data_IF_631981228039
#
_entry.id   IF_631981228039
#
_cell.length_a   1.000
_cell.length_b   1.000
_cell.length_c   1.000
_cell.angle_alpha   90.00
_cell.angle_beta   90.00
_cell.angle_gamma   90.00
#
_symmetry.space_group_name_H-M   'P 1'
#
loop_
_entity.id
_entity.type
_entity.pdbx_description
1 polymer ?
#
# COMPACT_ATOMS: atom_id res chain seq x y z
N UNK A 1 19.12 2.90 -4.80
CA UNK A 1 18.61 1.51 -4.87
C UNK A 1 17.60 1.58 -3.56
N UNK A 2 16.82 0.70 -3.99
CA UNK A 2 15.66 0.78 -3.20
C UNK A 2 15.42 -1.10 -2.43
N UNK A 3 15.69 -1.01 -0.87
CA UNK A 3 15.12 -2.54 -0.05
C UNK A 3 14.29 -2.89 -0.24
N UNK A 4 13.88 -4.16 -0.17
CA UNK A 4 12.46 -4.79 0.64
C UNK A 4 12.11 -3.80 1.92
N UNK A 5 10.78 -3.23 1.90
CA UNK A 5 10.29 -3.01 2.78
C UNK A 5 10.35 -1.38 3.33
N UNK A 6 11.56 -0.72 1.89
CA UNK A 6 11.19 0.52 1.73
C UNK A 6 10.20 1.09 1.03
N UNK A 7 9.61 2.01 1.88
CA UNK A 7 8.14 2.95 1.48
C UNK A 7 8.62 3.84 -0.18
N UNK A 8 7.86 3.74 -0.63
CA UNK A 8 7.88 4.56 -2.51
C UNK A 8 7.16 5.70 -2.57
N UNK A 9 7.51 6.26 -3.23
CA UNK A 9 6.61 7.80 -3.37
C UNK A 9 6.75 8.72 -4.84
N UNK A 10 5.49 8.05 -6.08
CA UNK A 10 5.84 8.89 -7.20
C UNK A 10 5.99 10.59 -7.05
N UNK A 11 6.85 11.13 -7.29
CA UNK A 11 6.84 12.60 -6.95
C UNK A 11 5.72 13.46 -7.42
N UNK A 12 5.15 12.94 -8.37
CA UNK A 12 4.14 13.69 -9.39
C UNK A 12 2.85 13.05 -9.45
N UNK A 13 3.16 11.86 -9.00
CA UNK A 13 1.63 10.66 -9.16
C UNK A 13 1.44 9.86 -7.81
N UNK A 14 0.75 10.71 -6.75
CA UNK A 14 1.15 10.82 -5.36
C UNK A 14 -0.34 10.46 -4.72
N UNK A 15 -1.66 9.97 -5.59
CA UNK A 15 -3.06 10.09 -5.23
C UNK A 15 -3.13 8.64 -4.90
N UNK A 16 -2.47 7.78 -4.51
CA UNK A 16 -2.34 6.25 -4.14
C UNK A 16 -1.58 6.40 -2.61
N UNK A 17 -0.73 7.33 -2.41
CA UNK A 17 -0.18 7.25 -1.30
C UNK A 17 0.81 6.59 -1.31
N UNK A 18 1.60 5.67 -0.45
CA UNK A 18 2.83 5.42 -0.47
C UNK A 18 2.77 4.00 -1.05
N UNK A 19 3.99 3.46 -2.07
CA UNK A 19 3.58 1.70 -2.00
C UNK A 19 5.22 1.07 -1.64
N UNK A 20 5.22 -0.10 -1.21
CA UNK A 20 6.39 -0.52 -0.47
C UNK A 20 6.60 -1.82 -1.66
N UNK A 21 8.44 -1.49 -1.07
CA UNK A 21 8.53 -2.34 -2.15
C UNK A 21 9.01 -3.84 -1.46
N UNK A 22 8.35 -4.92 -3.06
CA UNK A 22 8.90 -6.11 -2.37
C UNK A 22 10.08 -6.89 -2.96
N UNK A 23 10.77 -5.88 -3.95
CA UNK A 23 12.23 -6.62 -4.09
C UNK A 23 13.12 -5.63 -3.89
N UNK A 24 14.25 -5.98 -3.89
CA UNK A 24 15.33 -5.06 -4.25
C UNK A 24 15.87 -4.79 -5.50
N UNK A 25 15.99 -3.55 -5.92
CA UNK A 25 16.18 -2.48 -7.14
C UNK A 25 16.26 -1.36 -7.32
N UNK A 26 17.04 -0.70 -8.60
CA UNK A 26 16.97 0.32 -9.02
C UNK A 26 15.59 1.12 -9.40
N UNK A 27 15.37 2.26 -8.89
CA UNK A 27 14.31 2.92 -9.19
C UNK A 27 14.79 4.25 -10.33
N UNK A 28 14.02 5.04 -10.99
CA UNK A 28 13.93 6.28 -11.51
C UNK A 28 13.73 7.12 -10.36
N UNK A 29 14.50 8.39 -10.89
CA UNK A 29 14.57 9.32 -9.90
C UNK A 29 13.02 10.27 -9.87
N UNK A 30 12.00 9.81 -10.39
CA UNK A 30 11.02 10.22 -10.36
C UNK A 30 9.96 9.57 -9.27
N UNK A 31 10.37 9.07 -8.87
CA UNK A 31 10.51 8.02 -7.04
C UNK A 31 11.53 8.88 -5.82
N UNK A 32 10.83 8.99 -4.97
CA UNK A 32 11.63 9.20 -3.55
C UNK A 32 11.59 7.90 -2.47
N UNK A 33 12.35 7.34 -1.81
CA UNK A 33 12.41 6.13 -0.93
C UNK A 33 12.54 6.71 0.36
N UNK A 34 11.49 5.76 1.30
CA UNK A 34 11.82 6.57 2.75
C UNK A 34 12.01 5.03 2.98
N UNK A 35 12.82 5.03 4.15
CA UNK A 35 12.87 4.09 5.23
C UNK A 35 12.78 4.66 6.61
N UNK A 36 12.09 3.44 7.48
CA UNK A 36 11.76 3.58 8.48
C UNK A 36 12.97 2.77 9.60
N UNK A 37 13.28 3.46 10.62
CA UNK A 37 13.91 2.73 11.66
C UNK A 37 13.00 2.01 12.74
N UNK A 38 13.28 0.64 13.23
CA UNK A 38 12.60 -0.22 13.82
C UNK A 38 10.95 -0.19 13.30
N UNK A 39 10.42 -0.28 12.35
CA UNK A 39 9.64 -0.21 11.89
C UNK A 39 8.84 -1.81 10.63
N UNK A 40 7.87 -1.86 10.96
CA UNK A 40 7.34 -2.75 10.08
C UNK A 40 6.62 -1.81 9.15
N UNK A 41 7.08 -2.74 7.90
CA UNK A 41 6.37 -2.17 6.50
C UNK A 41 4.76 -2.62 6.09
N UNK A 42 4.89 -4.14 6.69
CA UNK A 42 3.26 -4.37 6.62
C UNK A 42 2.25 -3.67 7.68
N UNK A 43 2.47 -3.60 8.74
CA UNK A 43 1.97 -2.27 9.69
C UNK A 43 1.29 -0.54 9.06
N UNK A 44 2.43 0.15 8.59
CA UNK A 44 2.65 1.11 8.29
C UNK A 44 2.21 1.20 6.14
N UNK A 45 2.14 0.16 5.99
CA UNK A 45 1.39 -0.10 4.29
C UNK A 45 0.31 0.41 4.43
N UNK A 46 -0.86 -0.03 4.97
CA UNK A 46 -2.53 0.34 4.86
C UNK A 46 -2.59 1.77 5.51
N UNK A 47 -2.02 2.43 6.26
CA UNK A 47 -2.06 3.50 6.66
C UNK A 47 -1.34 4.56 5.96
N UNK A 48 -0.05 4.54 5.18
CA UNK A 48 0.38 5.23 4.07
C UNK A 48 -0.90 5.33 3.18
N UNK A 49 -1.90 4.41 2.18
CA UNK A 49 -2.56 4.03 1.46
C UNK A 49 -3.84 4.77 2.07
N UNK A 50 -4.47 5.27 3.23
CA UNK A 50 -5.40 5.47 3.87
C UNK A 50 -5.75 7.03 3.20
N UNK A 51 -6.99 7.29 3.32
CA UNK A 51 -7.59 8.73 2.97
C UNK A 51 -7.13 9.05 4.05
N UNK A 52 -6.90 9.34 5.23
CA UNK A 52 -6.50 9.97 5.93
C UNK A 52 -4.87 10.32 6.03
N UNK A 53 -4.09 9.58 5.37
CA UNK A 53 -2.78 9.90 5.40
C UNK A 53 -2.78 10.76 3.77
N UNK A 54 -3.38 10.40 2.56
CA UNK A 54 -3.36 10.97 1.39
C UNK A 54 -4.10 12.31 1.54
N UNK A 55 -5.37 12.72 2.30
CA UNK A 55 -5.81 13.88 2.04
C UNK A 55 -5.43 14.77 2.67
N UNK A 56 -5.48 14.47 4.03
CA UNK A 56 -5.70 15.02 5.22
C UNK A 56 -4.00 15.53 5.68
N UNK A 57 -2.83 14.28 5.85
CA UNK A 57 -2.02 14.56 6.57
C UNK A 57 -0.91 14.82 4.96
N UNK A 58 -0.58 14.15 3.72
CA UNK A 58 0.41 14.37 2.83
C UNK A 58 -0.54 15.63 1.77
N UNK A 59 -1.66 15.46 1.41
CA UNK A 59 -2.04 16.56 0.75
C UNK A 59 -1.51 18.25 1.04
N UNK A 60 -1.64 18.79 2.04
CA UNK A 60 -1.06 20.21 2.34
C UNK A 60 0.58 20.38 2.30
N UNK A 61 1.11 19.48 2.00
CA UNK A 61 2.71 19.27 1.46
C UNK A 61 2.61 19.48 -0.31
N UNK A 62 1.35 19.13 -0.94
CA UNK A 62 1.50 18.98 -2.48
C UNK A 62 1.61 20.73 -3.48
N UNK A 63 2.33 21.04 -4.01
CA UNK A 63 2.19 22.16 -4.86
C UNK A 63 1.45 21.24 -6.02
N UNK A 64 1.48 22.72 -6.93
CA UNK A 64 0.95 23.01 -8.05
C UNK A 64 -0.19 22.02 -8.69
N UNK A 65 -0.72 22.20 -10.02
CA UNK A 65 -2.14 21.99 -10.19
C UNK A 65 -1.26 20.88 -11.59
N UNK A 66 -2.66 19.97 -11.62
CA UNK A 66 -2.30 18.84 -12.50
C UNK A 66 -1.16 18.63 -12.96
N UNK A 67 -0.33 18.26 -14.36
CA UNK A 67 1.09 17.77 -14.36
C UNK A 67 2.08 18.46 -13.79
N UNK A 68 1.97 19.75 -13.04
CA UNK A 68 2.73 20.68 -12.52
C UNK A 68 2.87 20.17 -11.23
N UNK A 69 2.01 19.26 -10.54
CA UNK A 69 2.56 18.67 -9.00
C UNK A 69 3.73 18.11 -8.99
N UNK A 70 3.97 18.83 -7.69
CA UNK A 70 5.17 18.50 -7.23
C UNK A 70 4.88 18.06 -5.72
N UNK A 71 5.75 17.34 -4.60
CA UNK A 71 5.60 17.39 -3.02
C UNK A 71 6.84 17.94 -2.37
N UNK A 72 6.22 18.53 -1.30
CA UNK A 72 7.26 19.05 -0.72
C UNK A 72 7.89 18.16 0.50
N UNK A 73 8.77 17.22 0.01
CA UNK A 73 9.81 16.35 1.00
C UNK A 73 10.38 16.44 2.36
N UNK A 74 11.16 17.35 2.32
CA UNK A 74 11.28 17.98 3.32
C UNK A 74 10.06 18.39 4.74
N UNK A 75 8.90 19.05 3.84
CA UNK A 75 7.55 18.86 4.74
C UNK A 75 7.01 17.72 5.47
N UNK A 76 6.84 17.02 4.06
CA UNK A 76 6.18 15.32 4.26
C UNK A 76 7.10 14.68 5.50
N UNK A 77 8.41 14.91 5.87
CA UNK A 77 9.22 14.14 6.75
C UNK A 77 8.70 14.75 7.64
N UNK A 78 7.94 15.64 8.24
CA UNK A 78 7.70 16.24 9.46
C UNK A 78 6.40 15.37 9.61
N UNK A 79 5.43 15.25 9.08
CA UNK A 79 4.26 14.95 9.33
C UNK A 79 4.19 13.46 10.29
N UNK A 80 3.63 13.64 11.16
CA UNK A 80 3.32 13.10 12.38
C UNK A 80 2.35 12.02 12.47
N UNK A 81 2.97 10.88 12.70
CA UNK A 81 2.11 9.65 12.15
C UNK A 81 1.94 8.01 13.36
N UNK A 82 1.33 7.29 13.37
CA UNK A 82 1.42 6.69 14.59
C UNK A 82 2.77 5.55 15.03
N UNK A 83 3.38 5.93 15.51
CA UNK A 83 4.42 5.01 16.74
C UNK A 83 4.37 4.18 17.50
N UNK A 84 3.67 3.05 17.37
CA UNK A 84 3.47 2.01 18.22
C UNK A 84 4.78 1.24 18.56
N UNK A 85 5.03 0.74 19.64
CA UNK A 85 6.45 -0.44 19.54
C UNK A 85 6.61 -1.44 18.41
N UNK A 86 7.64 -1.42 18.18
CA UNK A 86 7.94 -2.31 17.16
C UNK A 86 7.37 -3.87 17.56
N UNK A 87 7.22 -3.82 18.67
CA UNK A 87 6.75 -5.74 18.72
C UNK A 87 4.89 -5.56 18.33
N UNK A 88 4.24 -4.36 18.71
CA UNK A 88 2.45 -4.23 18.69
C UNK A 88 2.49 -3.99 16.88
N UNK A 89 3.95 -3.20 16.06
CA UNK A 89 3.99 -3.16 14.43
C UNK A 89 3.93 -4.21 14.31
N UNK A 90 4.40 -5.87 14.46
CA UNK A 90 4.56 -6.62 14.30
C UNK A 90 3.12 -7.34 14.64
N UNK A 91 2.66 -7.27 15.43
CA UNK A 91 1.62 -8.23 15.92
C UNK A 91 -0.05 -7.78 15.02
N UNK A 92 0.03 -6.01 14.27
CA UNK A 92 -1.08 -5.74 13.39
C UNK A 92 -0.63 -6.38 12.04
N UNK A 93 0.77 -6.46 11.97
CA UNK A 93 1.67 -6.94 10.58
C UNK A 93 1.35 -8.46 10.25
N UNK A 94 1.56 -8.88 11.35
CA UNK A 94 0.71 -10.36 11.08
C UNK A 94 -0.35 -10.95 11.04
N UNK A 95 -1.49 -10.05 11.71
CA UNK A 95 -3.02 -10.19 11.57
C UNK A 95 -3.23 -9.79 9.70
N UNK A 96 -2.80 -8.09 9.54
CA UNK A 96 -3.29 -7.97 8.38
C UNK A 96 -2.64 -8.80 6.99
N UNK A 97 -2.05 -9.59 7.69
CA UNK A 97 -1.37 -10.97 6.57
C UNK A 97 -2.42 -12.11 6.51
N UNK A 98 -2.71 -12.59 7.57
CA UNK A 98 -3.63 -13.40 8.16
C UNK A 98 -5.19 -12.91 7.99
N UNK A 99 -5.65 -11.86 7.71
CA UNK A 99 -6.80 -11.17 6.94
C UNK A 99 -6.31 -11.28 4.91
N UNK A 100 -5.39 -10.67 4.97
CA UNK A 100 -5.38 -10.98 3.19
C UNK A 100 -5.37 -12.38 2.61
N UNK A 101 -4.45 -13.27 3.65
CA UNK A 101 -4.69 -14.60 3.11
C UNK A 101 -6.16 -15.51 3.41
N UNK A 102 -6.95 -14.77 4.11
CA UNK A 102 -8.36 -14.95 4.25
C UNK A 102 -9.17 -14.45 2.92
N UNK A 103 -8.95 -13.18 2.30
CA UNK A 103 -10.07 -12.81 1.49
C UNK A 103 -8.87 -13.72 0.39
N UNK A 104 -8.03 -13.67 -0.30
CA UNK A 104 -8.05 -14.47 -1.00
C UNK A 104 -8.32 -15.82 -1.06
N UNK A 105 -8.32 -16.47 -0.09
CA UNK A 105 -8.70 -17.53 -0.37
C UNK A 105 -10.77 -17.83 -0.45
N UNK A 106 -11.05 -16.44 0.19
CA UNK A 106 -12.41 -16.67 0.07
C UNK A 106 -12.53 -16.30 -1.96
N UNK A 107 -11.53 -15.45 -2.08
CA UNK A 107 -12.18 -15.24 -3.62
C UNK A 107 -11.67 -16.53 -4.99
N UNK A 108 -10.96 -17.06 -4.27
CA UNK A 108 -10.59 -18.42 -4.98
C UNK A 108 -11.68 -19.26 -4.76
N UNK A 109 -12.43 -19.48 -3.94
CA UNK A 109 -13.85 -20.37 -3.65
C UNK A 109 -14.98 -19.55 -4.21
N UNK A 110 -15.32 -18.60 -4.14
CA UNK A 110 -16.16 -17.50 -5.26
C UNK A 110 -15.77 -17.66 -6.23
N UNK A 111 -14.63 -18.02 -6.65
CA UNK A 111 -14.32 -18.24 -8.36
C UNK A 111 -14.81 -19.63 -8.98
N UNK A 112 -14.35 -20.31 -7.96
CA UNK A 112 -14.62 -21.78 -8.46
C UNK A 112 -16.34 -22.03 -8.10
N UNK A 113 -16.53 -21.55 -7.34
CA UNK A 113 -18.38 -21.99 -7.14
C UNK A 113 -19.07 -21.20 -8.76
N UNK A 114 -18.24 -20.11 -9.19
CA UNK A 114 -18.91 -19.61 -9.83
C UNK A 114 -18.53 -20.68 -11.36
N UNK A 115 -17.33 -20.70 -11.64
CA UNK A 115 -17.20 -21.99 -12.87
C UNK A 115 -18.50 -23.16 -12.63
N UNK A 116 -18.60 -23.68 -11.34
CA UNK A 116 -19.08 -24.94 -11.42
C UNK A 116 -20.76 -24.58 -11.51
N UNK A 117 -21.08 -23.18 -11.24
CA UNK A 117 -22.66 -22.85 -11.53
C UNK A 117 -22.80 -22.66 -13.25
N UNK A 118 -21.61 -22.26 -13.43
CA UNK A 118 -21.06 -21.96 -15.51
C UNK A 118 -21.78 -23.51 -16.05
N UNK A 119 -20.57 -24.58 -15.30
CA UNK A 119 -20.63 -25.64 -15.38
C UNK A 119 -21.65 -26.45 -15.51
N UNK A 120 -22.63 -26.22 -14.97
CA UNK A 120 -23.84 -27.05 -14.37
C UNK A 120 -25.19 -26.49 -15.45
N UNK A 121 -24.72 -25.02 -15.73
CA UNK A 121 -25.77 -24.28 -16.77
C UNK A 121 -26.03 -24.86 -17.86
N UNK A 122 -24.51 -24.70 -18.57
CA UNK A 122 -24.02 -25.65 -19.88
C UNK A 122 -24.71 -27.37 -19.90
N UNK A 123 -24.55 -28.16 -18.83
CA UNK A 123 -25.22 -29.25 -18.86
C UNK A 123 -26.59 -29.73 -18.90
N UNK A 124 -27.31 -28.42 -18.08
CA UNK A 124 -28.29 -28.44 -17.78
C UNK A 124 -29.45 -27.58 -19.12
N UNK A 125 -29.26 -27.29 -20.02
CA UNK A 125 -29.56 -26.30 -21.18
C UNK A 125 -28.59 -27.04 -22.73
N UNK A 126 -28.42 -28.01 -22.23
CA UNK A 126 -27.69 -28.77 -23.70
C UNK A 126 -28.71 -28.93 -24.88
#
# INVERSE_FOLDING_TARGET
>A
MVNVGDFILHLRSFEGGLEVAKQQGIISPAYHTFHGKESDSRFYYPFFRSFQFINILLKPHVFGIRDGKSIDVEGMKKIKIPYPSYAEQKQFGDFFDQLDQAITLHQRKVEALQKLKKSLLQQMFV
#
